data_IF_056174908426
#
_entry.id   IF_056174908426
#
_cell.length_a   1.000
_cell.length_b   1.000
_cell.length_c   1.000
_cell.angle_alpha   90.00
_cell.angle_beta   90.00
_cell.angle_gamma   90.00
#
_symmetry.space_group_name_H-M   'P 1'
#
loop_
_entity.id
_entity.type
_entity.pdbx_description
1 polymer ?
#
# COMPACT_ATOMS: atom_id res chain seq x y z
N UNK A 1 -25.47 12.41 3.05
CA UNK A 1 -25.24 11.33 3.96
C UNK A 1 -23.46 11.27 4.57
N UNK A 2 -23.13 11.67 5.54
CA UNK A 2 -21.78 12.49 5.82
C UNK A 2 -20.81 11.24 5.13
N UNK A 3 -20.06 11.40 4.51
CA UNK A 3 -18.54 10.06 4.28
C UNK A 3 -18.16 9.61 5.36
N UNK A 4 -18.51 8.62 5.16
CA UNK A 4 -18.39 6.86 6.31
C UNK A 4 -16.86 6.97 6.43
N UNK A 5 -16.31 7.74 8.06
CA UNK A 5 -15.25 7.63 8.32
C UNK A 5 -14.62 6.14 8.53
N UNK A 6 -13.42 5.79 8.13
CA UNK A 6 -12.58 4.54 8.26
C UNK A 6 -12.38 4.53 9.60
N UNK A 7 -12.23 3.35 9.86
CA UNK A 7 -11.99 3.43 11.28
C UNK A 7 -10.61 3.63 11.53
N UNK A 8 -10.70 3.72 13.21
CA UNK A 8 -9.17 4.44 14.12
C UNK A 8 -7.80 3.64 13.33
N UNK A 9 -7.97 2.45 12.79
CA UNK A 9 -6.82 1.53 12.84
C UNK A 9 -6.33 2.09 11.18
N UNK A 10 -7.31 2.79 10.80
CA UNK A 10 -6.81 3.61 9.34
C UNK A 10 -6.22 4.60 9.43
N UNK A 11 -6.45 5.27 10.54
CA UNK A 11 -5.39 6.34 10.78
C UNK A 11 -3.95 6.25 10.85
N UNK A 12 -3.32 7.28 10.12
CA UNK A 12 -2.10 7.39 10.44
C UNK A 12 -1.31 7.14 11.63
N UNK A 13 -0.19 6.03 11.63
CA UNK A 13 0.44 5.84 12.42
C UNK A 13 -0.41 4.66 13.43
N UNK A 14 -1.46 4.42 13.23
CA UNK A 14 -2.32 3.65 14.20
C UNK A 14 -2.21 2.44 14.09
N UNK A 15 -1.85 1.35 14.96
CA UNK A 15 -0.99 -0.05 14.93
C UNK A 15 -2.57 -0.97 14.52
N UNK A 16 -2.23 -1.82 13.61
CA UNK A 16 -3.66 -2.78 13.12
C UNK A 16 -4.12 -3.45 14.33
N UNK A 17 -5.32 -3.31 14.29
CA UNK A 17 -6.64 -3.65 14.93
C UNK A 17 -6.23 -5.14 15.08
N UNK A 18 -6.88 -5.51 16.22
CA UNK A 18 -6.67 -7.10 16.33
C UNK A 18 -8.34 -7.43 15.83
N UNK A 19 -8.85 -6.75 14.90
CA UNK A 19 -10.32 -7.49 14.50
C UNK A 19 -10.75 -6.53 13.09
N UNK A 20 -11.15 -6.57 12.00
CA UNK A 20 -11.40 -5.68 10.94
C UNK A 20 -12.68 -5.68 10.91
N UNK A 21 -13.22 -4.44 10.78
CA UNK A 21 -14.73 -4.09 10.63
C UNK A 21 -14.78 -4.39 9.32
N UNK A 22 -15.86 -5.61 9.17
CA UNK A 22 -16.55 -6.25 7.95
C UNK A 22 -18.05 -5.65 8.47
N UNK A 23 -18.59 -5.11 6.98
CA UNK A 23 -20.15 -4.64 6.61
C UNK A 23 -20.44 -5.59 5.76
N UNK A 24 -21.68 -6.50 5.57
CA UNK A 24 -21.90 -7.36 4.85
C UNK A 24 -23.35 -6.58 4.45
N UNK A 25 -23.94 -6.84 3.12
CA UNK A 25 -25.52 -6.50 2.92
C UNK A 25 -26.46 -7.72 3.07
N UNK A 26 -26.98 -7.67 3.48
CA UNK A 26 -28.63 -8.51 3.61
C UNK A 26 -28.34 -10.01 2.89
N UNK A 27 -28.30 -9.61 1.46
CA UNK A 27 -27.72 -10.87 0.56
C UNK A 27 -26.13 -11.00 0.18
N UNK A 28 -25.72 -12.56 0.24
CA UNK A 28 -24.33 -12.57 0.43
C UNK A 28 -23.90 -13.16 -1.06
N UNK A 29 -23.30 -12.33 -2.13
CA UNK A 29 -22.92 -12.51 -3.33
C UNK A 29 -22.29 -13.98 -3.46
N UNK A 30 -22.48 -14.76 -4.67
CA UNK A 30 -21.63 -16.14 -4.61
C UNK A 30 -20.33 -16.05 -4.83
N UNK A 31 -19.51 -15.19 -5.30
CA UNK A 31 -18.36 -15.15 -5.41
C UNK A 31 -17.62 -15.12 -4.00
N UNK A 32 -18.32 -14.46 -3.29
CA UNK A 32 -17.94 -14.38 -1.93
C UNK A 32 -17.70 -15.80 -1.28
N UNK A 33 -18.79 -16.63 -1.20
CA UNK A 33 -18.96 -17.76 -0.56
C UNK A 33 -18.08 -19.05 -1.30
N UNK A 34 -17.90 -18.47 -2.49
CA UNK A 34 -16.76 -19.65 -3.23
C UNK A 34 -15.15 -18.92 -3.16
N UNK A 35 -15.13 -18.08 -2.64
CA UNK A 35 -13.93 -17.22 -2.55
C UNK A 35 -13.54 -17.85 -0.86
N UNK A 36 -14.48 -17.34 0.27
CA UNK A 36 -14.13 -18.08 1.18
C UNK A 36 -13.93 -19.87 1.59
N UNK A 37 -15.39 -20.27 0.90
CA UNK A 37 -15.19 -22.22 1.10
C UNK A 37 -13.34 -22.35 0.14
N UNK A 38 -12.91 -21.37 -0.86
CA UNK A 38 -11.16 -22.43 -1.08
C UNK A 38 -10.70 -21.65 -0.58
N UNK A 39 -10.82 -20.21 0.68
CA UNK A 39 -9.29 -19.80 1.43
C UNK A 39 -9.72 -20.57 2.89
N UNK A 40 -10.65 -20.63 3.22
CA UNK A 40 -10.94 -21.33 4.69
C UNK A 40 -10.49 -22.58 4.94
N UNK A 41 -9.54 -22.89 5.65
CA UNK A 41 -8.89 -24.16 6.32
C UNK A 41 -10.10 -24.86 6.56
N UNK A 42 -10.67 -24.04 7.88
CA UNK A 42 -11.75 -24.65 8.34
C UNK A 42 -13.15 -24.82 7.27
N UNK A 43 -13.82 -26.54 7.57
CA UNK A 43 -15.07 -26.14 6.98
C UNK A 43 -15.83 -26.12 7.75
N UNK A 44 -16.59 -24.81 7.70
CA UNK A 44 -17.84 -24.10 8.78
C UNK A 44 -18.66 -23.99 7.05
N UNK A 45 -19.98 -24.14 7.94
CA UNK A 45 -21.02 -23.83 7.14
C UNK A 45 -21.38 -22.48 6.77
N UNK A 46 -21.75 -21.90 5.67
CA UNK A 46 -21.51 -20.53 5.37
C UNK A 46 -23.38 -20.61 4.06
N UNK A 47 -23.43 -20.28 5.30
CA UNK A 47 -25.43 -20.47 5.03
C UNK A 47 -26.25 -19.20 5.20
N UNK A 48 -25.33 -18.29 6.04
CA UNK A 48 -26.21 -17.10 6.29
C UNK A 48 -25.05 -15.53 6.11
N UNK A 49 -25.27 -14.17 6.33
CA UNK A 49 -24.72 -13.44 6.24
C UNK A 49 -23.92 -13.65 7.05
N UNK A 50 -24.54 -13.72 8.73
CA UNK A 50 -23.74 -13.49 10.26
C UNK A 50 -22.47 -14.92 10.04
N UNK A 51 -22.58 -15.83 9.49
CA UNK A 51 -21.76 -16.77 8.99
C UNK A 51 -20.64 -16.47 8.44
N UNK A 52 -20.87 -15.78 6.74
CA UNK A 52 -19.36 -14.79 6.12
C UNK A 52 -18.98 -13.82 6.67
N UNK A 53 -19.89 -12.77 7.42
CA UNK A 53 -19.40 -11.71 8.27
C UNK A 53 -17.88 -12.78 9.35
N UNK A 54 -18.56 -13.16 9.86
CA UNK A 54 -17.49 -13.75 11.03
C UNK A 54 -16.60 -14.56 10.39
N UNK A 55 -16.68 -15.11 9.16
CA UNK A 55 -15.59 -16.03 8.56
C UNK A 55 -14.59 -15.29 8.30
N UNK A 56 -15.18 -14.11 7.79
CA UNK A 56 -14.34 -12.58 6.78
C UNK A 56 -13.32 -12.26 8.31
N UNK A 57 -14.22 -11.41 9.11
CA UNK A 57 -13.92 -10.88 10.17
C UNK A 57 -12.22 -11.79 10.53
N UNK A 58 -12.49 -13.30 11.07
CA UNK A 58 -11.23 -14.04 11.38
C UNK A 58 -10.41 -13.67 10.69
N UNK A 59 -10.90 -14.46 9.18
CA UNK A 59 -9.65 -14.56 8.33
C UNK A 59 -8.70 -13.09 8.24
N UNK A 60 -9.48 -12.08 8.09
CA UNK A 60 -8.45 -10.73 7.76
C UNK A 60 -8.00 -10.05 8.94
N UNK A 61 -8.96 -10.72 10.03
CA UNK A 61 -8.18 -10.53 11.09
C UNK A 61 -6.87 -11.07 11.84
N UNK A 62 -6.24 -11.60 11.18
CA UNK A 62 -5.33 -12.80 11.22
C UNK A 62 -3.96 -11.72 11.03
N UNK A 63 -3.33 -11.81 12.06
CA UNK A 63 -1.27 -11.65 11.22
C UNK A 63 -1.02 -12.26 10.20
N UNK A 64 -1.07 -13.04 9.66
CA UNK A 64 -0.70 -13.32 8.34
C UNK A 64 -1.74 -13.06 7.44
N UNK A 65 -2.83 -12.04 8.07
CA UNK A 65 -3.49 -11.45 6.35
C UNK A 65 -3.21 -10.28 5.76
N UNK A 66 -1.57 -10.92 5.05
CA UNK A 66 -1.20 -9.89 4.33
C UNK A 66 -1.06 -9.86 2.73
N UNK A 67 -1.32 -8.88 2.27
CA UNK A 67 -1.96 -8.51 0.98
C UNK A 67 -0.48 -8.00 0.39
N UNK A 68 0.36 -9.09 -0.42
CA UNK A 68 0.90 -7.57 -1.69
C UNK A 68 0.03 -7.06 -2.77
N UNK A 69 0.27 -5.94 -2.61
CA UNK A 69 -0.54 -4.68 -3.34
C UNK A 69 0.03 -4.68 -4.66
N UNK A 70 1.51 -4.28 -4.42
CA UNK A 70 2.15 -4.01 -5.83
C UNK A 70 3.81 -4.25 -5.56
N UNK A 71 4.62 -4.63 -6.52
CA UNK A 71 5.96 -4.72 -6.64
C UNK A 71 6.88 -3.24 -7.09
N UNK A 72 7.43 -2.57 -6.57
CA UNK A 72 7.99 -1.17 -7.49
C UNK A 72 9.21 -2.07 -7.31
N UNK A 73 10.48 -1.43 -8.70
CA UNK A 73 11.86 -1.86 -8.69
C UNK A 73 12.06 -0.36 -8.73
N UNK A 74 13.01 -0.51 -7.72
CA UNK A 74 13.75 1.05 -7.41
C UNK A 74 15.30 0.80 -6.95
N UNK A 75 16.39 1.62 -7.54
CA UNK A 75 17.45 2.16 -7.51
C UNK A 75 17.84 1.72 -5.84
N UNK A 76 18.88 1.01 -5.97
CA UNK A 76 19.68 0.51 -4.67
C UNK A 76 20.55 1.39 -4.22
N UNK A 77 21.00 2.48 -4.21
CA UNK A 77 21.90 3.81 -4.25
C UNK A 77 21.30 4.83 -4.92
N UNK A 78 22.23 6.48 -4.64
CA UNK A 78 22.07 7.83 -5.42
C UNK A 78 22.20 7.40 -6.95
N UNK A 79 22.01 8.32 -7.79
CA UNK A 79 22.88 7.99 -9.17
C UNK A 79 23.72 8.08 -9.61
N UNK A 80 24.78 8.73 -8.88
CA UNK A 80 26.58 9.29 -8.51
C UNK A 80 26.90 8.06 -8.11
N UNK A 81 26.47 6.97 -7.70
CA UNK A 81 26.92 5.87 -7.03
C UNK A 81 26.62 4.54 -7.56
N UNK A 82 25.59 4.94 -8.71
CA UNK A 82 24.87 3.32 -9.29
C UNK A 82 26.44 2.84 -10.11
N UNK A 83 26.74 1.86 -10.15
CA UNK A 83 27.18 0.87 -10.99
C UNK A 83 27.82 1.11 -12.18
N UNK A 84 28.80 1.46 -12.72
CA UNK A 84 28.41 1.47 -14.42
C UNK A 84 29.40 -0.08 -14.65
N UNK A 85 28.43 -0.82 -15.74
CA UNK A 85 28.99 -1.85 -16.05
C UNK A 85 29.10 -1.75 -17.56
N UNK A 86 29.89 -2.97 -18.67
CA UNK A 86 29.54 -2.90 -19.91
C UNK A 86 28.55 -3.87 -19.92
N UNK A 87 28.39 -4.98 -19.60
CA UNK A 87 26.66 -5.24 -19.45
C UNK A 87 25.62 -4.79 -18.78
N UNK A 88 24.69 -4.27 -19.64
CA UNK A 88 23.43 -3.88 -18.53
C UNK A 88 22.51 -4.90 -17.94
N UNK A 89 22.47 -5.87 -18.41
CA UNK A 89 21.86 -6.88 -17.11
C UNK A 89 22.42 -7.22 -16.15
N UNK A 90 24.12 -7.53 -15.83
CA UNK A 90 24.61 -7.22 -14.84
C UNK A 90 24.29 -5.58 -13.92
N UNK A 91 24.60 -4.73 -14.64
CA UNK A 91 24.48 -3.34 -14.59
C UNK A 91 22.94 -3.02 -13.32
N UNK A 92 21.96 -3.37 -14.36
CA UNK A 92 20.56 -3.58 -13.58
C UNK A 92 20.34 -4.92 -12.13
N UNK A 93 20.97 -5.83 -12.16
CA UNK A 93 20.87 -6.56 -11.24
C UNK A 93 21.52 -5.93 -9.56
N UNK A 94 22.57 -4.91 -10.02
CA UNK A 94 23.45 -4.70 -9.25
C UNK A 94 22.90 -3.09 -8.86
N UNK A 95 22.09 -2.68 -9.16
CA UNK A 95 21.61 -1.10 -9.57
C UNK A 95 20.42 -1.08 -8.58
N UNK A 96 19.39 -2.36 -9.08
CA UNK A 96 17.96 -2.38 -8.39
C UNK A 96 17.66 -3.50 -7.88
N UNK A 97 16.45 -3.01 -6.92
CA UNK A 97 16.00 -3.80 -6.10
C UNK A 97 14.67 -3.65 -6.38
N UNK A 98 13.67 -5.22 -6.18
CA UNK A 98 12.74 -5.38 -5.95
C UNK A 98 11.68 -5.25 -4.65
N UNK A 99 10.56 -3.62 -4.63
CA UNK A 99 10.13 -3.47 -3.48
C UNK A 99 8.82 -3.99 -3.39
N UNK A 100 8.80 -5.08 -2.52
CA UNK A 100 7.15 -5.63 -1.95
C UNK A 100 6.40 -4.97 -1.25
N UNK A 101 5.23 -3.92 -1.74
CA UNK A 101 4.59 -3.13 -1.04
C UNK A 101 3.21 -4.22 -0.63
N UNK A 102 3.60 -4.11 0.64
CA UNK A 102 2.34 -5.06 1.73
C UNK A 102 1.46 -4.36 2.08
N UNK A 103 0.51 -4.89 2.51
CA UNK A 103 -0.87 -4.18 3.22
C UNK A 103 -1.19 -4.97 3.77
N UNK A 104 -2.51 -4.75 5.14
CA UNK A 104 -3.56 -5.55 5.61
C UNK A 104 -4.79 -4.79 5.35
N UNK A 105 -5.92 -5.83 5.33
CA UNK A 105 -7.15 -4.72 5.60
C UNK A 105 -7.45 -4.45 6.59
N UNK A 106 -8.56 -3.03 5.96
CA UNK A 106 -8.64 -2.07 7.62
C UNK A 106 -10.51 -2.51 7.32
N UNK A 107 -10.82 -2.40 6.17
CA UNK A 107 -12.34 -1.95 6.32
C UNK A 107 -12.86 -2.85 5.16
N UNK A 108 -14.16 -3.44 5.20
CA UNK A 108 -14.58 -4.02 4.20
C UNK A 108 -16.08 -3.32 4.30
N UNK A 109 -16.66 -2.82 3.34
CA UNK A 109 -18.00 -2.24 3.16
C UNK A 109 -18.85 -2.88 1.89
N UNK A 110 -19.84 -3.87 1.81
CA UNK A 110 -20.13 -4.07 0.82
C UNK A 110 -21.88 -3.76 0.77
N UNK A 111 -21.94 -2.52 1.25
CA UNK A 111 -23.41 -2.12 1.77
C UNK A 111 -23.83 -0.77 1.13
N UNK A 112 -22.40 0.28 1.19
CA UNK A 112 -22.82 1.25 0.64
C UNK A 112 -21.65 2.12 -0.25
N UNK A 113 -20.24 1.75 0.05
CA UNK A 113 -19.81 2.22 -1.11
C UNK A 113 -19.14 0.45 -2.27
N UNK A 114 -18.90 -0.54 -1.67
CA UNK A 114 -19.24 -1.46 -2.19
C UNK A 114 -17.70 -2.16 -2.12
N UNK A 115 -16.65 -1.35 -1.16
CA UNK A 115 -15.51 -1.15 -1.19
C UNK A 115 -14.50 -1.83 -0.34
N UNK A 116 -12.93 -2.12 -0.77
CA UNK A 116 -12.42 -2.79 0.89
C UNK A 116 -10.94 -1.67 0.78
N UNK A 117 -10.49 -1.03 2.30
CA UNK A 117 -9.67 -0.08 2.74
C UNK A 117 -8.33 -0.78 3.33
N UNK A 118 -7.19 -1.39 2.59
CA UNK A 118 -6.17 -1.44 2.51
C UNK A 118 -5.13 -0.38 3.37
N UNK A 119 -4.62 -0.57 4.41
CA UNK A 119 -3.17 0.12 5.15
C UNK A 119 -2.01 -0.77 5.28
N UNK A 120 -1.05 0.08 4.72
CA UNK A 120 0.28 -0.56 4.33
C UNK A 120 1.02 -1.39 5.62
N UNK A 121 1.89 -2.35 5.46
CA UNK A 121 2.76 -2.75 6.80
C UNK A 121 3.45 -1.86 7.17
N UNK A 122 3.92 -1.60 8.35
CA UNK A 122 5.10 -0.58 9.03
C UNK A 122 6.48 -0.87 8.20
N UNK A 123 6.34 -2.06 7.82
CA UNK A 123 7.40 -2.70 7.38
C UNK A 123 7.88 -1.90 5.65
N UNK A 124 6.30 -2.24 4.93
CA UNK A 124 6.05 -1.35 3.56
C UNK A 124 6.18 0.27 3.47
N UNK A 125 5.77 0.90 4.78
CA UNK A 125 6.20 2.19 5.00
C UNK A 125 7.46 2.72 5.06
N UNK A 126 8.32 2.19 5.95
CA UNK A 126 9.61 2.08 6.50
C UNK A 126 10.82 2.26 5.49
N UNK A 127 10.44 0.74 4.68
CA UNK A 127 11.44 1.04 3.12
C UNK A 127 11.19 1.72 2.36
N UNK A 128 9.73 2.83 2.12
CA UNK A 128 9.46 3.69 1.38
C UNK A 128 10.01 5.38 1.98
N UNK A 129 10.10 4.85 2.92
CA UNK A 129 10.90 6.26 4.00
C UNK A 129 12.15 6.25 3.88
N UNK A 130 12.47 4.97 3.67
CA UNK A 130 14.42 4.92 3.81
C UNK A 130 14.58 5.05 2.64
N UNK A 131 14.20 4.81 1.22
CA UNK A 131 14.26 4.86 0.29
C UNK A 131 13.96 6.52 -0.24
N UNK A 132 13.09 7.07 0.07
CA UNK A 132 13.11 8.61 0.22
C UNK A 132 13.57 9.30 0.60
N UNK A 133 14.61 9.01 2.15
CA UNK A 133 15.66 9.94 2.54
C UNK A 133 16.95 9.58 2.05
N UNK A 134 17.35 8.23 1.35
CA UNK A 134 18.70 7.96 1.36
C UNK A 134 18.75 8.03 -0.08
N UNK A 135 17.97 7.65 -1.26
CA UNK A 135 18.22 7.98 -2.57
C UNK A 135 17.53 9.37 -3.17
N UNK A 136 16.06 9.54 -3.11
CA UNK A 136 14.86 10.03 -3.69
C UNK A 136 15.68 11.42 -3.38
N UNK A 137 15.32 12.22 -1.83
CA UNK A 137 16.22 13.26 -1.67
C UNK A 137 17.65 13.95 -2.16
N UNK A 138 18.40 12.67 -2.43
CA UNK A 138 19.71 12.65 -2.61
C UNK A 138 19.88 13.68 -3.90
N UNK A 139 19.07 12.41 -4.60
CA UNK A 139 19.30 12.54 -6.23
C UNK A 139 18.37 13.93 -6.68
N UNK A 140 17.49 14.00 -6.17
CA UNK A 140 16.46 15.45 -6.16
C UNK A 140 17.31 16.77 -6.06
N UNK A 141 18.34 17.06 -4.75
CA UNK A 141 19.19 17.29 -4.16
C UNK A 141 20.39 17.89 -5.12
N UNK A 142 20.88 16.62 -5.62
CA UNK A 142 22.12 16.63 -6.70
C UNK A 142 21.71 17.31 -7.93
N UNK A 143 20.64 16.93 -8.69
CA UNK A 143 19.57 17.45 -10.17
C UNK A 143 19.57 18.74 -10.10
N UNK A 144 19.23 19.70 -9.01
CA UNK A 144 19.15 21.10 -8.79
C UNK A 144 20.24 21.86 -8.54
N UNK A 145 19.51 22.82 -9.11
CA UNK A 145 20.82 24.31 -9.21
C UNK A 145 20.65 24.20 -7.22
N UNK A 146 21.76 24.94 -6.78
CA UNK A 146 21.81 25.67 -5.22
C UNK A 146 21.24 26.42 -5.26
N UNK A 147 20.28 26.69 -4.35
CA UNK A 147 19.84 28.27 -3.61
C UNK A 147 19.67 28.10 -2.18
N UNK A 148 19.26 29.09 -2.01
CA UNK A 148 19.30 29.38 -0.23
C UNK A 148 18.55 28.57 0.08
N UNK A 149 18.23 27.85 1.33
CA UNK A 149 17.19 27.52 1.78
C UNK A 149 16.87 26.14 0.95
N UNK A 150 17.70 25.47 0.29
CA UNK A 150 17.51 24.11 -0.24
C UNK A 150 16.97 23.20 0.47
N UNK A 151 18.24 22.79 1.42
CA UNK A 151 18.37 21.70 2.43
C UNK A 151 17.30 21.50 3.06
N UNK A 152 16.45 23.17 3.83
CA UNK A 152 15.32 22.76 4.34
C UNK A 152 14.04 22.61 3.87
N UNK A 153 14.03 23.04 2.42
CA UNK A 153 12.88 22.65 1.23
C UNK A 153 13.60 20.42 1.77
N UNK A 154 14.55 20.59 1.42
CA UNK A 154 14.80 18.76 1.07
C UNK A 154 13.88 18.19 2.38
N UNK A 155 14.26 18.47 3.63
CA UNK A 155 13.87 17.84 4.72
C UNK A 155 12.37 18.05 5.03
N UNK A 156 11.73 19.54 4.49
CA UNK A 156 10.59 19.45 4.62
C UNK A 156 9.26 18.64 3.94
N UNK A 157 10.27 18.49 2.45
CA UNK A 157 9.69 17.62 1.37
C UNK A 157 9.68 15.87 2.12
N UNK A 158 10.68 15.48 2.63
CA UNK A 158 10.71 14.31 3.32
C UNK A 158 9.98 14.08 4.54
N UNK A 159 9.53 15.49 5.53
CA UNK A 159 8.95 14.75 6.03
C UNK A 159 7.29 15.07 5.87
N UNK A 160 6.85 16.01 4.90
CA UNK A 160 5.49 15.57 4.03
C UNK A 160 5.23 14.04 3.38
N UNK A 161 6.43 13.47 3.00
CA UNK A 161 6.44 12.53 2.52
C UNK A 161 5.78 11.45 3.54
N UNK A 162 6.56 11.54 4.29
CA UNK A 162 6.21 10.31 5.66
C UNK A 162 4.91 11.07 6.26
N UNK A 163 4.14 11.89 6.33
CA UNK A 163 2.94 12.20 6.39
C UNK A 163 2.34 11.43 5.81
N UNK A 164 2.28 11.90 4.29
CA UNK A 164 1.56 11.10 3.24
C UNK A 164 1.65 9.63 3.13
N UNK A 165 2.47 9.17 3.74
CA UNK A 165 2.59 7.19 3.35
C UNK A 165 2.45 6.88 4.53
N UNK A 166 2.06 7.18 5.42
CA UNK A 166 1.21 7.21 7.06
C UNK A 166 0.21 7.18 6.92
N UNK A 167 -0.58 8.12 5.94
CA UNK A 167 -2.16 8.70 5.71
C UNK A 167 -2.43 7.78 4.62
N UNK A 168 -2.03 6.83 3.64
CA UNK A 168 -1.82 6.17 2.38
C UNK A 168 -2.97 5.02 2.89
N UNK A 169 -3.93 5.55 2.56
CA UNK A 169 -5.08 3.86 2.44
C UNK A 169 -5.33 4.23 1.10
N UNK A 170 -5.14 2.80 0.53
CA UNK A 170 -6.03 2.15 -0.98
C UNK A 170 -7.25 2.16 -0.57
N UNK A 171 -8.13 2.81 -1.67
CA UNK A 171 -9.36 1.85 -1.86
C UNK A 171 -9.78 1.34 -3.10
N UNK A 172 -10.03 0.01 -3.04
CA UNK A 172 -10.94 -0.33 -4.44
C UNK A 172 -11.97 -1.47 -4.05
N UNK A 173 -12.50 -1.51 -5.22
CA UNK A 173 -13.93 -2.76 -5.15
C UNK A 173 -13.73 -3.92 -4.31
N UNK A 174 -14.75 -4.37 -3.07
CA UNK A 174 -14.75 -5.23 -2.42
C UNK A 174 -14.86 -6.70 -3.41
N UNK A 175 -15.13 -6.66 -4.93
CA UNK A 175 -14.49 -7.77 -5.85
C UNK A 175 -12.87 -8.15 -5.42
N UNK A 176 -11.88 -7.29 -5.52
CA UNK A 176 -10.52 -7.52 -4.86
C UNK A 176 -10.56 -8.97 -3.68
N UNK A 177 -11.19 -9.14 -2.87
CA UNK A 177 -11.22 -10.42 -2.13
C UNK A 177 -11.30 -11.49 -2.69
N UNK A 178 -11.36 -11.10 -4.23
CA UNK A 178 -11.12 -13.07 -4.85
C UNK A 178 -10.05 -13.17 -5.07
N UNK A 179 -8.83 -12.46 -4.66
CA UNK A 179 -7.55 -12.37 -4.92
C UNK A 179 -7.00 -12.75 -2.88
N UNK A 180 -8.27 -13.01 -2.43
CA UNK A 180 -7.07 -13.87 -1.35
C UNK A 180 -6.62 -15.33 -1.45
N UNK A 181 -6.15 -16.03 -0.24
CA UNK A 181 -5.38 -17.41 -0.89
C UNK A 181 -5.45 -18.51 0.42
N UNK A 182 -5.27 -19.31 0.17
CA UNK A 182 -5.15 -20.28 1.41
C UNK A 182 -4.87 -20.69 2.86
N UNK A 183 -3.74 -19.71 2.73
CA UNK A 183 -2.50 -19.24 3.41
C UNK A 183 -3.25 -17.65 4.32
N UNK A 184 -4.26 -17.20 3.74
CA UNK A 184 -4.90 -16.21 4.16
C UNK A 184 -4.38 -14.76 3.28
N UNK A 185 -3.24 -15.21 2.95
CA UNK A 185 -2.46 -13.68 2.33
C UNK A 185 -3.50 -13.58 0.87
N UNK A 186 -3.06 -12.37 0.17
CA UNK A 186 -3.67 -12.06 -0.98
C UNK A 186 -2.85 -11.27 -2.31
N UNK A 187 -3.30 -11.06 -3.06
CA UNK A 187 -2.38 -10.09 -4.13
C UNK A 187 -3.86 -9.06 -5.24
N UNK A 188 -3.75 -8.26 -5.41
CA UNK A 188 -4.29 -7.40 -6.19
C UNK A 188 -4.90 -7.97 -7.61
N UNK A 189 -5.64 -8.72 -8.22
CA UNK A 189 -6.06 -9.02 -9.38
C UNK A 189 -6.57 -7.96 -10.46
N UNK A 190 -6.76 -8.28 -11.67
CA UNK A 190 -7.15 -7.53 -12.70
C UNK A 190 -6.03 -5.62 -12.58
N UNK A 191 -4.78 -5.98 -12.74
CA UNK A 191 -3.88 -4.74 -12.69
C UNK A 191 -4.16 -3.69 -12.11
N UNK A 192 -4.90 -3.60 -10.87
CA UNK A 192 -4.89 -3.07 -9.39
C UNK A 192 -3.61 -2.83 -8.74
N UNK A 193 -2.52 -3.78 -8.96
CA UNK A 193 -1.64 -3.55 -8.71
C UNK A 193 -0.32 -2.86 -9.49
N UNK A 194 -0.83 -1.72 -10.94
CA UNK A 194 -0.36 -0.41 -11.14
C UNK A 194 -0.69 0.50 -10.32
N UNK A 195 -2.08 0.61 -10.44
CA UNK A 195 -2.99 1.79 -9.89
C UNK A 195 -2.27 1.99 -8.61
N UNK A 196 -1.86 0.95 -7.89
CA UNK A 196 -1.62 1.10 -6.61
C UNK A 196 -0.20 1.73 -6.28
N UNK A 197 0.73 1.34 -7.39
CA UNK A 197 2.18 1.41 -7.40
C UNK A 197 2.00 3.38 -8.03
N UNK A 198 1.56 3.67 -9.29
CA UNK A 198 1.31 4.76 -9.51
C UNK A 198 0.40 6.09 -8.44
N UNK A 199 -0.07 5.20 -7.45
CA UNK A 199 -0.76 6.13 -6.57
C UNK A 199 0.45 6.08 -5.21
N UNK A 200 0.93 5.36 -5.39
CA UNK A 200 2.52 5.41 -4.10
C UNK A 200 3.55 6.58 -5.27
N UNK A 201 4.05 6.26 -6.13
CA UNK A 201 4.87 6.93 -6.98
C UNK A 201 4.62 8.55 -7.21
N UNK A 202 3.77 8.75 -7.00
CA UNK A 202 2.95 10.00 -7.25
C UNK A 202 3.19 10.71 -5.52
N UNK A 203 3.21 9.95 -4.43
CA UNK A 203 3.91 10.87 -3.46
C UNK A 203 5.35 11.30 -3.50
N UNK A 204 6.13 11.04 -4.59
CA UNK A 204 7.38 11.13 -4.67
C UNK A 204 7.47 13.05 -5.43
N UNK A 205 7.30 13.67 -4.53
CA UNK A 205 7.39 15.14 -5.28
C UNK A 205 8.65 15.02 -5.85
N UNK A 206 8.59 15.74 -6.66
CA UNK A 206 9.97 16.86 -7.00
C UNK A 206 10.05 18.04 -6.40
N UNK A 207 11.22 17.95 -6.28
CA UNK A 207 11.57 19.77 -5.11
C UNK A 207 11.53 20.82 -6.50
N UNK A 208 11.00 21.79 -6.42
CA UNK A 208 10.24 22.98 -7.29
C UNK A 208 11.33 23.76 -6.30
N UNK A 209 12.26 24.52 -6.94
CA UNK A 209 12.81 25.68 -6.99
C UNK A 209 12.00 27.50 -6.78
N UNK A 210 12.27 28.09 -5.85
CA UNK A 210 11.31 28.86 -5.78
C UNK A 210 11.10 29.79 -7.00
N UNK A 211 9.90 30.33 -7.71
CA UNK A 211 9.59 31.07 -8.71
C UNK A 211 10.93 32.21 -8.48
N UNK A 212 11.42 32.82 -9.47
CA UNK A 212 12.27 33.92 -9.94
C UNK A 212 11.00 34.97 -10.01
N UNK A 213 11.58 35.63 -8.92
CA UNK A 213 10.51 37.13 -9.10
C UNK A 213 11.66 37.87 -9.59
N UNK A 214 11.15 37.47 -11.34
CA UNK A 214 11.74 38.97 -12.01
C UNK A 214 11.32 40.10 -11.98
#
# INVERSE_FOLDING_TARGET
MPPQLLPASAAAFAPRASSVNVVLGSKVEPWLTQTLKRTSQIKRPLNSVPQHQRCLIETLSSTNAIWNLTSIMLPKAPDSELRKDSNPLTEAFSNFQLVHIEAYIVHVDMVLQNDIAFKLTPDSIEALIDYHEGIHCVDIAASTYNWLEKELQVKKLHEEFIQAINKFVYRTNAIALEGLEADRAGELLHGKSEEVKNKIMNLFHPLLPPLQRS
#
